data_IF_583522583052
#
_entry.id   IF_583522583052
#
_cell.length_a   1.000
_cell.length_b   1.000
_cell.length_c   1.000
_cell.angle_alpha   90.00
_cell.angle_beta   90.00
_cell.angle_gamma   90.00
#
_symmetry.space_group_name_H-M   'P 1'
#
loop_
_entity.id
_entity.type
_entity.pdbx_description
1 polymer ?
#
# COMPACT_ATOMS: atom_id res chain seq x y z
N UNK A 1 27.69 44.89 1.98
CA UNK A 1 27.58 44.09 0.96
C UNK A 1 27.40 42.40 1.50
N UNK A 2 26.04 42.17 1.55
CA UNK A 2 26.02 40.72 2.10
C UNK A 2 25.38 40.17 0.74
N UNK A 3 25.47 39.32 -0.13
CA UNK A 3 24.67 38.37 -0.71
C UNK A 3 24.50 37.28 -0.10
N UNK A 4 23.29 37.31 0.07
CA UNK A 4 22.69 36.19 0.45
C UNK A 4 22.41 35.11 -0.99
N UNK A 5 23.00 33.87 -0.84
CA UNK A 5 22.68 32.94 -1.16
C UNK A 5 21.54 32.70 -2.55
N UNK A 6 21.47 32.63 -3.70
CA UNK A 6 20.27 32.36 -4.33
C UNK A 6 19.83 31.10 -3.82
N UNK A 7 18.95 30.49 -3.54
CA UNK A 7 17.71 29.48 -2.78
C UNK A 7 17.38 28.78 -4.60
N UNK A 8 18.28 28.25 -5.09
CA UNK A 8 18.01 27.16 -5.95
C UNK A 8 17.19 25.65 -5.05
N UNK A 9 15.86 25.88 -5.03
CA UNK A 9 15.07 24.62 -4.28
C UNK A 9 14.36 24.97 -5.50
N UNK A 10 12.99 23.44 -5.68
CA UNK A 10 11.89 23.93 -6.18
C UNK A 10 11.07 24.22 -4.92
N UNK A 11 10.29 25.79 -5.42
CA UNK A 11 9.18 26.21 -4.69
C UNK A 11 8.52 25.38 -3.86
N UNK A 12 8.66 24.85 -2.77
CA UNK A 12 7.76 23.76 -1.77
C UNK A 12 6.55 24.12 -1.53
N UNK A 13 5.90 25.66 -2.08
CA UNK A 13 4.38 26.34 -1.80
C UNK A 13 3.54 25.12 -2.88
N UNK A 14 4.38 25.06 -3.78
CA UNK A 14 3.67 24.69 -5.48
C UNK A 14 3.99 23.33 -5.29
N UNK A 15 5.09 22.48 -4.99
CA UNK A 15 4.60 20.86 -4.97
C UNK A 15 3.96 20.28 -4.06
N UNK A 16 4.00 20.68 -2.33
CA UNK A 16 3.06 20.74 -1.59
C UNK A 16 1.79 19.64 -2.03
N UNK A 17 1.02 20.60 -2.28
CA UNK A 17 -0.62 20.25 -2.70
C UNK A 17 -0.75 19.03 -3.19
N UNK A 18 -0.22 18.55 -3.95
CA UNK A 18 -0.42 17.52 -4.70
C UNK A 18 0.16 16.25 -4.22
N UNK A 19 0.66 15.84 -3.14
CA UNK A 19 1.76 15.28 -2.23
C UNK A 19 0.75 15.15 -0.78
N UNK A 20 -0.85 16.09 -0.70
CA UNK A 20 -1.21 15.59 0.52
C UNK A 20 -3.01 15.90 0.23
N UNK A 21 -3.81 14.74 1.18
CA UNK A 21 -5.14 14.70 0.79
C UNK A 21 -5.65 15.25 2.39
N UNK A 22 -6.58 15.42 2.59
CA UNK A 22 -7.52 16.31 4.34
C UNK A 22 -8.12 15.42 4.55
N UNK A 23 -8.09 14.61 5.55
CA UNK A 23 -8.99 13.47 6.31
C UNK A 23 -10.24 14.37 6.45
N UNK A 24 -11.32 14.34 5.78
CA UNK A 24 -12.61 14.82 6.01
C UNK A 24 -13.39 15.01 6.94
N UNK A 25 -13.02 14.03 7.81
CA UNK A 25 -13.79 13.56 9.46
C UNK A 25 -12.80 14.27 10.32
N UNK A 26 -11.32 14.74 9.98
CA UNK A 26 -10.18 15.38 11.76
C UNK A 26 -9.86 16.01 10.59
N UNK A 27 -9.42 16.39 9.85
CA UNK A 27 -8.73 17.96 9.23
C UNK A 27 -7.28 17.20 8.74
N UNK A 28 -6.92 16.31 9.82
CA UNK A 28 -5.35 15.68 9.23
C UNK A 28 -4.44 15.80 7.72
N UNK A 29 -3.81 16.47 7.55
CA UNK A 29 -3.08 16.17 6.26
C UNK A 29 -2.54 15.30 6.64
N UNK A 30 -2.56 14.14 4.80
CA UNK A 30 -2.70 12.41 5.10
C UNK A 30 -1.47 12.83 3.74
N UNK A 31 -0.18 12.37 3.70
CA UNK A 31 0.74 12.41 2.16
C UNK A 31 -0.49 11.44 1.30
N UNK A 32 -0.36 11.74 0.46
CA UNK A 32 -1.08 11.45 -0.99
C UNK A 32 0.32 10.83 -1.31
N UNK A 33 0.46 9.29 -0.99
CA UNK A 33 1.33 8.31 -1.23
C UNK A 33 1.24 8.61 -2.76
N UNK A 34 2.34 8.88 -3.60
CA UNK A 34 2.09 9.25 -5.13
C UNK A 34 1.71 8.33 -5.81
N UNK A 35 0.45 8.55 -6.42
CA UNK A 35 0.34 7.69 -7.86
C UNK A 35 0.28 5.86 -7.42
N UNK A 36 0.56 5.41 -6.80
CA UNK A 36 0.68 3.94 -6.83
C UNK A 36 -0.65 3.54 -6.28
N UNK A 37 -1.03 2.73 -7.86
CA UNK A 37 -2.11 1.88 -8.25
C UNK A 37 -1.61 0.53 -8.40
N UNK A 38 -1.53 -0.48 -7.60
CA UNK A 38 -1.56 -1.54 -8.01
C UNK A 38 -2.12 -2.09 -9.01
N UNK A 39 -0.90 -2.88 -9.73
CA UNK A 39 -1.26 -3.04 -10.82
C UNK A 39 -1.94 -4.30 -11.43
N UNK A 40 -2.93 -4.78 -12.78
CA UNK A 40 -3.84 -6.02 -12.86
C UNK A 40 -2.71 -6.48 -12.84
N UNK A 41 -3.03 -7.97 -11.88
CA UNK A 41 -1.89 -9.14 -11.53
C UNK A 41 -1.76 -9.81 -13.22
N UNK A 42 -2.60 -9.96 -14.46
CA UNK A 42 -2.18 -10.29 -15.23
C UNK A 42 -1.88 -9.48 -16.44
N UNK A 43 -1.12 -8.20 -16.23
CA UNK A 43 -0.30 -7.61 -16.64
C UNK A 43 0.99 -6.97 -15.98
N UNK A 44 1.56 -8.12 -15.42
CA UNK A 44 2.71 -7.90 -14.51
C UNK A 44 3.69 -8.90 -14.44
N UNK A 45 5.04 -8.55 -14.13
CA UNK A 45 6.08 -10.04 -14.32
C UNK A 45 5.38 -10.75 -13.31
N UNK A 46 5.25 -12.37 -12.95
CA UNK A 46 4.84 -13.07 -12.12
C UNK A 46 6.59 -12.89 -10.86
N UNK A 47 6.28 -12.33 -9.75
CA UNK A 47 7.23 -12.51 -8.93
C UNK A 47 8.08 -14.10 -9.12
N UNK A 48 9.32 -14.66 -8.43
CA UNK A 48 9.40 -15.55 -8.28
C UNK A 48 9.04 -16.22 -7.08
N UNK A 49 9.03 -17.35 -7.14
CA UNK A 49 8.66 -18.29 -5.65
C UNK A 49 9.23 -17.68 -3.96
N UNK A 50 10.52 -18.20 -4.20
CA UNK A 50 11.65 -17.46 -3.23
C UNK A 50 10.94 -15.77 -2.89
N UNK A 51 10.86 -15.29 -3.70
CA UNK A 51 10.22 -13.72 -3.51
C UNK A 51 8.82 -13.59 -2.94
N UNK A 52 8.22 -14.80 -3.43
CA UNK A 52 6.39 -14.33 -2.65
C UNK A 52 6.90 -15.07 -1.33
N UNK A 53 7.76 -16.21 -0.87
CA UNK A 53 8.02 -17.23 0.35
C UNK A 53 8.70 -16.17 1.48
N UNK A 54 8.96 -15.41 0.96
CA UNK A 54 10.24 -14.51 1.74
C UNK A 54 9.47 -13.35 2.17
N UNK A 55 8.43 -12.53 1.51
CA UNK A 55 7.12 -11.74 1.78
C UNK A 55 6.36 -12.17 2.75
N UNK A 56 6.04 -13.12 2.58
CA UNK A 56 5.52 -14.04 3.68
C UNK A 56 5.90 -14.24 5.22
N UNK A 57 7.26 -14.43 4.91
CA UNK A 57 7.92 -14.72 6.20
C UNK A 57 8.39 -13.63 6.83
N UNK A 58 8.54 -12.48 6.26
CA UNK A 58 8.76 -10.77 6.77
C UNK A 58 7.63 -10.17 7.21
N UNK A 59 6.14 -11.06 7.04
CA UNK A 59 5.06 -10.18 7.08
C UNK A 59 4.94 -9.57 8.74
N UNK A 60 4.88 -8.87 9.31
CA UNK A 60 4.84 -8.65 11.19
C UNK A 60 3.27 -8.46 11.56
N UNK A 61 2.56 -8.34 10.70
CA UNK A 61 0.96 -8.28 11.18
C UNK A 61 0.13 -9.96 11.17
N UNK A 62 -1.14 -9.43 12.04
CA UNK A 62 -1.84 -10.77 12.92
C UNK A 62 -2.43 -11.24 11.84
N UNK A 63 -1.99 -12.86 11.45
CA UNK A 63 -2.39 -13.60 10.65
C UNK A 63 -3.77 -14.20 10.82
N UNK A 64 -4.81 -13.47 11.42
CA UNK A 64 -6.14 -13.36 11.81
C UNK A 64 -6.82 -12.49 10.77
N UNK A 65 -6.19 -11.60 10.77
CA UNK A 65 -6.59 -10.41 10.08
C UNK A 65 -7.12 -10.32 8.52
N UNK A 66 -8.69 -9.46 8.53
CA UNK A 66 -8.93 -10.23 6.86
C UNK A 66 -8.29 -9.49 6.16
N UNK A 67 -7.70 -10.10 4.92
CA UNK A 67 -7.19 -9.24 3.48
C UNK A 67 -7.64 -9.52 2.29
N UNK A 68 -7.68 -7.95 1.20
CA UNK A 68 -8.27 -8.81 0.16
C UNK A 68 -7.44 -9.47 -1.02
N UNK A 69 -8.20 -10.51 -1.49
CA UNK A 69 -6.85 -10.88 -2.90
C UNK A 69 -7.65 -10.78 -4.04
N UNK A 70 -6.97 -10.41 -5.32
CA UNK A 70 -7.43 -10.38 -6.49
C UNK A 70 -7.58 -12.26 -6.85
N UNK A 71 -8.69 -12.75 -6.94
CA UNK A 71 -8.89 -14.13 -7.50
C UNK A 71 -8.87 -14.36 -8.36
N UNK A 72 -7.55 -14.34 -9.18
CA UNK A 72 -6.68 -15.19 -10.83
C UNK A 72 -7.10 -16.18 -11.11
N UNK A 73 -7.93 -16.30 -12.46
CA UNK A 73 -8.07 -17.69 -12.69
C UNK A 73 -6.82 -18.52 -13.36
N UNK A 74 -6.26 -18.29 -12.80
CA UNK A 74 -4.38 -18.79 -13.59
C UNK A 74 -3.27 -18.71 -11.99
N UNK A 75 -2.47 -19.08 -12.14
CA UNK A 75 -1.42 -19.32 -11.48
C UNK A 75 -0.67 -18.13 -10.96
N UNK A 76 -1.39 -17.08 -11.24
CA UNK A 76 -0.65 -15.58 -11.40
C UNK A 76 -1.29 -14.91 -10.13
N UNK A 77 -1.46 -15.52 -8.92
CA UNK A 77 -2.01 -15.39 -7.48
C UNK A 77 -0.65 -14.07 -6.61
N UNK A 78 -1.22 -12.87 -7.54
CA UNK A 78 -0.16 -11.68 -6.71
C UNK A 78 -0.98 -11.38 -5.81
N UNK A 79 -0.19 -10.54 -5.18
CA UNK A 79 0.16 -10.28 -3.23
C UNK A 79 -1.56 -9.63 -2.68
N UNK A 80 -1.93 -10.00 -1.80
CA UNK A 80 -3.46 -9.80 -1.08
C UNK A 80 -3.35 -8.30 -0.57
N UNK A 81 -3.99 -7.69 -0.66
CA UNK A 81 -4.13 -5.99 -0.17
C UNK A 81 -4.52 -5.80 1.41
N UNK A 82 -4.00 -5.19 1.92
CA UNK A 82 -4.59 -4.96 3.57
C UNK A 82 -5.83 -4.03 3.54
N UNK A 83 -6.76 -4.34 4.65
CA UNK A 83 -7.95 -3.25 4.52
C UNK A 83 -7.95 -2.13 5.40
N UNK A 84 -8.55 -1.36 4.65
CA UNK A 84 -8.73 -0.07 5.90
C UNK A 84 -10.18 -0.73 6.87
N UNK A 85 -10.67 -0.10 7.89
CA UNK A 85 -11.38 0.02 8.95
C UNK A 85 -12.80 -0.44 8.33
N UNK A 86 -13.25 0.31 7.23
CA UNK A 86 -14.33 0.58 6.59
C UNK A 86 -14.49 -1.00 5.76
N UNK A 87 -13.18 -1.82 5.25
CA UNK A 87 -13.14 -3.14 4.46
C UNK A 87 -12.82 -2.79 3.18
N UNK A 88 -12.03 -1.21 2.40
CA UNK A 88 -11.88 -1.24 1.43
C UNK A 88 -10.69 -1.45 1.14
N UNK A 89 -9.89 -1.71 0.32
CA UNK A 89 -8.03 -2.03 0.06
C UNK A 89 -7.84 -0.57 0.78
N UNK A 90 -6.47 -0.55 1.08
CA UNK A 90 -5.33 0.17 2.10
C UNK A 90 -4.40 1.24 0.90
N UNK A 91 -4.25 0.43 0.07
CA UNK A 91 -4.15 0.91 -1.55
C UNK A 91 -5.01 1.14 -2.76
N UNK A 92 -4.75 2.02 -3.81
CA UNK A 92 -5.73 1.61 -4.76
C UNK A 92 -5.42 0.30 -5.62
N UNK A 93 -6.61 0.03 -5.98
CA UNK A 93 -6.65 -1.29 -6.89
C UNK A 93 -6.84 -1.00 -8.32
N UNK A 94 -5.99 -1.52 -9.49
CA UNK A 94 -7.02 -1.57 -10.36
C UNK A 94 -7.26 -2.77 -10.97
N UNK A 95 -8.10 -3.49 -10.18
CA UNK A 95 -8.95 -4.89 -10.59
C UNK A 95 -10.53 -4.43 -9.94
N UNK A 96 -11.30 -5.63 -10.31
CA UNK A 96 -13.03 -5.67 -9.66
C UNK A 96 -12.49 -6.79 -9.26
N UNK A 97 -13.80 -7.17 -8.20
CA UNK A 97 -14.30 -8.41 -7.77
C UNK A 97 -12.87 -9.02 -6.76
N UNK A 98 -12.38 -7.96 -5.45
CA UNK A 98 -12.02 -8.38 -5.03
C UNK A 98 -12.22 -9.57 -3.70
N UNK A 99 -11.49 -10.44 -3.11
CA UNK A 99 -12.22 -11.24 -2.12
C UNK A 99 -11.90 -11.55 -1.09
N UNK A 100 -12.60 -11.24 0.53
CA UNK A 100 -11.80 -10.98 1.62
C UNK A 100 -11.28 -12.16 1.84
N UNK A 101 -10.07 -12.68 2.25
CA UNK A 101 -9.99 -13.88 3.05
C UNK A 101 -9.04 -13.87 4.78
N UNK A 102 -9.05 -14.78 5.48
CA UNK A 102 -8.35 -14.44 6.68
C UNK A 102 -6.26 -14.25 6.07
N UNK A 103 -5.62 -13.44 6.57
CA UNK A 103 -4.50 -13.46 5.86
C UNK A 103 -3.70 -15.09 5.82
N UNK A 104 -4.24 -15.78 7.15
CA UNK A 104 -3.55 -17.10 7.25
C UNK A 104 -3.70 -17.71 5.93
N UNK A 105 -5.28 -17.73 5.21
CA UNK A 105 -5.57 -18.31 4.18
C UNK A 105 -4.78 -17.95 3.11
N UNK A 106 -4.53 -16.65 3.01
CA UNK A 106 -4.00 -15.81 1.67
C UNK A 106 -2.43 -16.07 1.67
N UNK A 107 -1.85 -16.56 2.75
CA UNK A 107 -0.60 -17.11 2.54
C UNK A 107 -0.19 -18.67 2.42
N UNK A 108 -1.69 -19.47 2.65
CA UNK A 108 -1.34 -20.54 2.66
C UNK A 108 -1.76 -21.04 1.50
N UNK A 109 -2.41 -19.91 0.49
CA UNK A 109 -2.77 -19.99 -1.01
C UNK A 109 -1.69 -19.06 -1.81
N UNK A 110 -0.49 -18.78 -0.93
CA UNK A 110 0.97 -17.97 -1.64
C UNK A 110 0.71 -16.84 -2.46
N UNK A 111 -0.67 -15.95 -1.51
CA UNK A 111 -0.56 -14.47 -1.70
C UNK A 111 0.38 -13.79 -0.82
N UNK A 112 1.17 -13.27 -1.13
CA UNK A 112 2.39 -12.58 -0.21
C UNK A 112 1.58 -11.02 0.02
N UNK A 113 1.90 -10.41 1.13
CA UNK A 113 1.95 -9.15 1.68
C UNK A 113 2.10 -8.19 0.17
N UNK A 114 1.52 -7.07 -0.08
CA UNK A 114 1.47 -6.14 -1.08
C UNK A 114 2.60 -5.38 0.00
N UNK A 115 3.38 -4.49 -0.59
CA UNK A 115 4.15 -3.92 -0.07
C UNK A 115 4.53 -2.80 0.19
N UNK A 116 3.23 -2.06 -0.64
CA UNK A 116 3.14 -1.09 -0.54
C UNK A 116 1.89 -0.36 0.24
N UNK A 117 0.74 -1.87 0.51
CA UNK A 117 0.27 -1.42 1.63
C UNK A 117 0.92 -1.59 3.05
N UNK A 118 2.00 -2.26 2.84
CA UNK A 118 2.55 -2.24 4.25
C UNK A 118 3.24 -1.04 4.96
N UNK A 119 3.79 0.10 3.60
CA UNK A 119 4.20 0.92 3.83
C UNK A 119 3.61 2.05 4.63
N UNK A 120 2.08 2.19 3.84
CA UNK A 120 0.82 2.83 4.13
C UNK A 120 0.86 2.25 5.62
N UNK A 121 0.32 1.21 6.15
CA UNK A 121 0.27 0.46 7.18
C UNK A 121 1.49 0.86 8.53
N UNK A 122 2.62 0.96 7.67
CA UNK A 122 3.55 0.97 9.05
C UNK A 122 3.75 2.74 9.05
N UNK A 123 3.52 3.90 7.86
CA UNK A 123 3.38 5.20 7.93
C UNK A 123 2.15 5.54 8.87
N UNK A 124 1.12 4.92 8.93
CA UNK A 124 -0.49 4.87 9.84
C UNK A 124 0.04 4.66 11.44
N UNK A 125 0.61 4.06 11.69
CA UNK A 125 0.90 3.58 12.80
C UNK A 125 1.84 4.71 13.83
N UNK A 126 3.07 5.02 12.67
CA UNK A 126 3.49 5.93 13.61
C UNK A 126 3.13 7.28 13.75
N UNK A 127 2.33 7.92 12.91
CA UNK A 127 1.51 8.71 13.00
C UNK A 127 0.59 8.81 14.18
N UNK A 128 -0.05 7.52 14.37
CA UNK A 128 -1.37 7.28 15.64
C UNK A 128 -0.45 6.93 17.41
N UNK A 129 0.81 7.11 17.21
CA UNK A 129 1.52 6.26 18.24
C UNK A 129 2.47 7.87 19.24
N UNK A 130 1.87 8.70 18.37
CA UNK A 130 2.22 10.24 18.59
C UNK A 130 1.30 10.85 19.54
#
# INVERSE_FOLDING_TARGET
MTQATEGFGPDLETAIPETFDVCDDCGTPTIQLSSHTCPDPDTVQEPTREDLDARIENDPYPEQETVLVIETTGQRSYAYHETTDSGKPLCPVNHDGLKELPRTEAQAQRYAPCQFCHRIRDANREVTDQ
#
